data_IF_073229780527
#
_entry.id   IF_073229780527
#
_cell.length_a   1.000
_cell.length_b   1.000
_cell.length_c   1.000
_cell.angle_alpha   90.00
_cell.angle_beta   90.00
_cell.angle_gamma   90.00
#
_symmetry.space_group_name_H-M   'P 1'
#
loop_
_entity.id
_entity.type
_entity.pdbx_description
1 polymer ?
#
# COMPACT_ATOMS: atom_id res chain seq x y z
N UNK A 1 -26.87 -2.52 -14.37
CA UNK A 1 -25.89 -2.01 -14.93
C UNK A 1 -24.34 -2.16 -14.25
N UNK A 2 -23.07 -2.58 -14.18
CA UNK A 2 -22.20 -2.98 -13.85
C UNK A 2 -22.19 -2.71 -12.13
N UNK A 3 -22.02 -1.24 -12.00
CA UNK A 3 -22.00 -0.72 -10.51
C UNK A 3 -23.59 -1.13 -9.77
N UNK A 4 -24.67 -1.47 -9.90
CA UNK A 4 -25.36 -2.04 -9.43
C UNK A 4 -25.24 -3.27 -8.64
N UNK A 5 -24.02 -4.23 -9.37
CA UNK A 5 -23.67 -5.42 -9.03
C UNK A 5 -22.56 -5.30 -7.76
N UNK A 6 -22.13 -4.31 -7.81
CA UNK A 6 -20.48 -3.59 -7.34
C UNK A 6 -20.90 -3.68 -5.60
N UNK A 7 -22.89 -2.94 -5.73
CA UNK A 7 -23.29 -2.64 -4.15
C UNK A 7 -23.87 -3.73 -3.44
N UNK A 8 -23.67 -5.29 -4.22
CA UNK A 8 -24.94 -6.16 -3.62
C UNK A 8 -24.01 -6.79 -2.11
N UNK A 9 -24.55 -7.38 -1.18
CA UNK A 9 -23.77 -7.74 0.44
C UNK A 9 -22.70 -8.83 0.03
N UNK A 10 -22.82 -9.79 -1.13
CA UNK A 10 -21.46 -10.74 -1.81
C UNK A 10 -20.62 -9.50 -1.79
N UNK A 11 -20.25 -8.45 -2.90
CA UNK A 11 -19.62 -8.04 -2.69
C UNK A 11 -18.88 -7.29 -1.85
N UNK A 12 -19.84 -6.78 -1.07
CA UNK A 12 -19.15 -6.10 0.56
C UNK A 12 -18.40 -7.34 1.15
N UNK A 13 -18.79 -7.88 1.73
CA UNK A 13 -18.46 -9.19 2.11
C UNK A 13 -16.89 -9.86 1.71
N UNK A 14 -16.90 -10.45 0.25
CA UNK A 14 -15.96 -10.60 -0.21
C UNK A 14 -14.70 -9.15 0.27
N UNK A 15 -14.70 -8.21 -0.66
CA UNK A 15 -13.87 -6.95 0.05
C UNK A 15 -13.47 -6.64 1.01
N UNK A 16 -14.14 -6.61 2.37
CA UNK A 16 -14.08 -7.26 3.38
C UNK A 16 -12.96 -7.91 3.86
N UNK A 17 -13.41 -9.64 3.67
CA UNK A 17 -12.76 -10.34 3.75
C UNK A 17 -11.69 -10.83 3.24
N UNK A 18 -11.36 -9.67 1.96
CA UNK A 18 -9.68 -9.68 1.22
C UNK A 18 -9.25 -8.20 2.01
N UNK A 19 -9.47 -7.02 2.45
CA UNK A 19 -8.79 -6.57 3.49
C UNK A 19 -8.23 -6.76 4.54
N UNK A 20 -9.38 -8.14 5.55
CA UNK A 20 -9.06 -8.63 6.81
C UNK A 20 -7.64 -9.50 6.18
N UNK A 21 -8.05 -10.06 5.41
CA UNK A 21 -6.74 -11.37 5.25
C UNK A 21 -5.31 -10.56 4.56
N UNK A 22 -5.62 -9.51 4.43
CA UNK A 22 -4.63 -8.26 3.76
C UNK A 22 -3.61 -8.07 5.17
N UNK A 23 -4.89 -7.28 5.89
CA UNK A 23 -4.59 -6.68 7.61
C UNK A 23 -3.79 -7.78 8.16
N UNK A 24 -4.44 -9.09 7.77
CA UNK A 24 -3.51 -9.76 8.68
C UNK A 24 -1.93 -10.29 8.44
N UNK A 25 -1.73 -10.02 7.56
CA UNK A 25 -0.28 -10.45 6.73
C UNK A 25 1.05 -9.96 7.68
N UNK A 26 0.91 -7.92 8.14
CA UNK A 26 1.75 -7.63 9.12
C UNK A 26 1.71 -8.37 10.49
N UNK A 27 0.72 -9.19 10.75
CA UNK A 27 1.11 -10.00 11.88
C UNK A 27 1.11 -11.56 11.82
N UNK A 28 1.32 -12.08 10.91
CA UNK A 28 2.12 -13.53 10.83
C UNK A 28 3.25 -13.38 10.43
N UNK A 29 4.35 -13.64 11.56
CA UNK A 29 5.84 -13.55 11.48
C UNK A 29 6.05 -13.85 10.16
N UNK A 30 7.44 -13.34 9.42
CA UNK A 30 7.80 -13.63 8.30
C UNK A 30 8.42 -15.07 8.34
N UNK A 31 8.67 -15.90 7.09
CA UNK A 31 9.14 -17.20 7.25
C UNK A 31 10.46 -16.66 7.61
N UNK A 32 11.11 -16.61 8.89
CA UNK A 32 12.32 -16.80 9.07
C UNK A 32 12.77 -18.31 9.66
N UNK A 33 14.29 -18.91 9.43
CA UNK A 33 14.38 -20.49 9.18
C UNK A 33 13.86 -21.03 10.55
N UNK A 34 13.71 -19.70 11.31
CA UNK A 34 13.99 -20.62 12.85
C UNK A 34 12.70 -20.76 13.65
N UNK A 35 11.34 -20.29 13.00
CA UNK A 35 9.87 -19.89 13.78
C UNK A 35 9.18 -20.39 12.82
N UNK A 36 8.48 -21.39 13.94
CA UNK A 36 7.51 -22.41 13.14
C UNK A 36 5.92 -21.89 12.87
N UNK A 37 5.82 -20.61 12.84
CA UNK A 37 5.03 -19.41 12.59
C UNK A 37 4.73 -19.99 11.08
N UNK A 38 6.17 -20.64 10.42
CA UNK A 38 6.51 -21.55 8.96
C UNK A 38 5.03 -21.36 7.92
N UNK A 39 5.60 -21.60 6.77
CA UNK A 39 4.88 -21.44 5.72
C UNK A 39 3.25 -21.68 5.64
N UNK A 40 2.84 -22.70 6.48
CA UNK A 40 1.33 -22.93 7.01
C UNK A 40 0.55 -21.59 6.91
N UNK A 41 0.71 -20.93 7.97
CA UNK A 41 -0.18 -19.42 8.28
C UNK A 41 -0.12 -18.60 6.63
N UNK A 42 0.62 -18.07 6.42
CA UNK A 42 0.83 -17.61 5.03
C UNK A 42 0.53 -17.92 3.79
N UNK A 43 0.50 -19.78 3.54
CA UNK A 43 -0.14 -20.41 2.67
C UNK A 43 -1.66 -20.25 3.13
N UNK A 44 -2.39 -20.71 4.43
CA UNK A 44 -3.80 -20.48 4.57
C UNK A 44 -4.08 -18.69 4.42
N UNK A 45 -3.40 -17.73 4.53
CA UNK A 45 -3.96 -16.52 4.14
C UNK A 45 -3.73 -16.72 2.35
N UNK A 46 -3.02 -17.16 1.52
CA UNK A 46 -3.13 -17.03 0.18
C UNK A 46 -3.66 -18.09 -0.17
N UNK A 47 -4.60 -19.45 0.13
CA UNK A 47 -5.65 -19.78 -0.19
C UNK A 47 -6.46 -19.15 0.13
N UNK A 48 -6.88 -18.17 1.66
CA UNK A 48 -7.87 -17.54 1.79
C UNK A 48 -8.23 -16.28 0.68
N UNK A 49 -7.02 -15.94 0.27
CA UNK A 49 -7.19 -14.67 -0.88
C UNK A 49 -7.20 -15.03 -2.29
N UNK A 50 -6.71 -16.28 -2.85
CA UNK A 50 -7.61 -17.32 -3.72
C UNK A 50 -8.53 -17.32 -3.94
N UNK A 51 -9.44 -18.32 -3.00
CA UNK A 51 -11.17 -17.95 -2.72
C UNK A 51 -11.51 -16.85 -2.76
N UNK A 52 -11.09 -16.23 -2.68
CA UNK A 52 -11.69 -15.01 -2.30
C UNK A 52 -11.84 -14.30 -4.02
N UNK A 53 -10.40 -14.41 -4.52
CA UNK A 53 -10.84 -13.75 -5.37
C UNK A 53 -11.15 -14.63 -6.80
N UNK A 54 -11.36 -15.89 -6.74
CA UNK A 54 -11.43 -17.38 -7.31
C UNK A 54 -13.34 -16.57 -7.31
N UNK A 55 -13.83 -16.47 -5.94
CA UNK A 55 -15.48 -16.61 -6.05
C UNK A 55 -15.85 -15.00 -6.32
N UNK A 56 -15.10 -14.04 -6.25
CA UNK A 56 -15.36 -12.57 -7.42
C UNK A 56 -15.57 -12.56 -8.59
N UNK A 57 -14.88 -13.22 -8.99
CA UNK A 57 -14.30 -13.56 -10.27
C UNK A 57 -15.43 -14.55 -11.46
N UNK A 58 -15.81 -15.45 -10.58
CA UNK A 58 -16.92 -16.56 -10.59
C UNK A 58 -18.34 -15.40 -11.30
N UNK A 59 -18.46 -15.11 -10.00
CA UNK A 59 -19.24 -14.21 -9.85
C UNK A 59 -19.89 -12.19 -10.82
N UNK A 60 -18.42 -12.37 -11.49
CA UNK A 60 -18.92 -11.31 -12.31
C UNK A 60 -18.72 -9.92 -11.29
N UNK A 61 -17.92 -9.70 -10.56
CA UNK A 61 -18.28 -8.58 -9.51
C UNK A 61 -16.32 -8.32 -9.09
N UNK A 62 -16.28 -7.75 -10.41
CA UNK A 62 -14.67 -6.70 -10.73
C UNK A 62 -14.53 -6.30 -9.64
N UNK A 63 -15.10 -4.97 -8.98
CA UNK A 63 -14.62 -4.02 -8.06
C UNK A 63 -14.05 -5.27 -6.44
N UNK A 64 -14.66 -6.16 -6.31
CA UNK A 64 -14.08 -7.23 -5.28
C UNK A 64 -13.05 -7.62 -6.05
N UNK A 65 -12.67 -8.26 -7.31
CA UNK A 65 -11.62 -9.09 -7.70
C UNK A 65 -10.70 -8.49 -7.69
N UNK A 66 -10.61 -7.07 -7.91
CA UNK A 66 -9.30 -6.01 -8.07
C UNK A 66 -8.79 -6.18 -6.87
N UNK A 67 -9.34 -6.04 -5.71
CA UNK A 67 -8.98 -6.12 -4.04
C UNK A 67 -8.44 -7.52 -4.05
N UNK A 68 -8.73 -8.70 -4.00
CA UNK A 68 -8.88 -9.82 -3.86
C UNK A 68 -7.54 -10.38 -4.65
N UNK A 69 -7.41 -10.47 -5.80
CA UNK A 69 -6.54 -10.43 -7.04
C UNK A 69 -5.12 -9.58 -6.32
N UNK A 70 -5.14 -8.39 -5.83
CA UNK A 70 -4.25 -7.38 -5.92
C UNK A 70 -3.71 -7.99 -4.51
N UNK A 71 -4.09 -8.26 -3.38
CA UNK A 71 -3.86 -8.62 -1.72
C UNK A 71 -3.36 -10.32 -2.20
N UNK A 72 -3.74 -11.25 -3.10
CA UNK A 72 -3.26 -12.32 -3.39
C UNK A 72 -1.71 -12.23 -4.24
N UNK A 73 -1.71 -11.23 -5.42
CA UNK A 73 -0.18 -11.18 -5.85
C UNK A 73 0.16 -10.18 -5.08
N UNK A 74 0.02 -9.61 -3.99
CA UNK A 74 0.80 -9.25 -3.14
C UNK A 74 1.56 -10.05 -1.97
N UNK A 75 0.77 -10.79 -1.14
CA UNK A 75 1.20 -11.76 -0.48
C UNK A 75 2.25 -13.15 -1.45
N UNK A 76 1.59 -13.34 -2.55
CA UNK A 76 2.26 -14.55 -3.60
C UNK A 76 3.94 -14.00 -3.67
N UNK A 77 3.71 -12.59 -3.71
CA UNK A 77 5.73 -11.78 -4.37
C UNK A 77 6.16 -11.97 -3.48
N UNK A 78 5.99 -11.61 -1.76
CA UNK A 78 6.42 -11.92 -0.90
C UNK A 78 6.99 -13.06 -0.81
N UNK A 79 6.15 -14.47 -0.87
CA UNK A 79 6.64 -15.32 -0.71
C UNK A 79 7.51 -16.08 -1.72
N UNK A 80 7.71 -15.70 -2.85
CA UNK A 80 8.76 -16.08 -3.58
C UNK A 80 10.36 -15.49 -3.04
N UNK A 81 11.27 -16.90 -2.92
CA UNK A 81 12.25 -16.03 -2.13
C UNK A 81 12.95 -15.58 -2.77
N UNK A 82 13.44 -15.32 -4.15
CA UNK A 82 14.12 -14.35 -4.77
C UNK A 82 13.11 -13.08 -4.84
N UNK A 83 12.48 -13.13 -5.29
CA UNK A 83 11.48 -11.80 -5.64
C UNK A 83 11.31 -11.02 -4.08
N UNK A 84 10.54 -11.46 -3.02
CA UNK A 84 10.35 -10.95 -1.84
C UNK A 84 11.92 -11.27 -0.87
N UNK A 85 13.09 -11.46 -1.20
CA UNK A 85 14.20 -11.46 -0.42
C UNK A 85 15.23 -10.19 -1.67
N UNK A 86 14.38 -9.85 -2.35
CA UNK A 86 15.55 -8.89 -3.44
C UNK A 86 14.56 -7.45 -3.77
N UNK A 87 14.40 -6.32 -2.38
CA UNK A 87 13.47 -5.35 -2.75
C UNK A 87 14.12 -4.55 -2.93
N UNK A 88 13.59 -3.93 -4.05
CA UNK A 88 12.42 -3.27 -3.92
C UNK A 88 11.42 -4.01 -5.28
N UNK A 89 11.85 -5.10 -5.95
CA UNK A 89 11.61 -5.69 -6.86
C UNK A 89 10.27 -6.72 -6.41
N UNK A 90 9.38 -6.80 -5.55
CA UNK A 90 8.13 -7.07 -5.50
C UNK A 90 7.38 -6.02 -5.95
N UNK A 91 7.62 -4.75 -6.05
CA UNK A 91 6.86 -3.51 -5.95
C UNK A 91 6.25 -4.03 -7.53
N UNK A 92 7.34 -3.51 -9.13
CA UNK A 92 7.00 -3.91 -10.57
C UNK A 92 6.48 -5.28 -10.62
N UNK A 93 6.92 -6.33 -9.53
CA UNK A 93 6.23 -7.62 -9.86
C UNK A 93 5.17 -7.60 -10.02
N UNK A 94 4.17 -6.93 -8.98
CA UNK A 94 2.99 -7.18 -7.98
C UNK A 94 1.88 -6.20 -8.99
N UNK A 95 2.52 -5.05 -9.56
CA UNK A 95 1.97 -3.83 -10.20
C UNK A 95 2.06 -4.46 -12.17
N UNK A 96 3.19 -5.57 -12.27
CA UNK A 96 3.20 -5.65 -13.99
C UNK A 96 1.83 -6.92 -13.74
N UNK A 97 2.21 -7.77 -13.17
CA UNK A 97 1.17 -8.75 -13.03
C UNK A 97 -0.34 -8.61 -12.66
N UNK A 98 -0.62 -7.41 -11.65
CA UNK A 98 -2.20 -7.24 -11.73
C UNK A 98 -2.38 -6.20 -12.92
N UNK A 99 -1.61 -5.49 -13.66
CA UNK A 99 -2.23 -4.68 -15.06
C UNK A 99 -1.64 -5.83 -16.03
N UNK A 100 -1.08 -7.46 -16.28
CA UNK A 100 -1.06 -7.75 -17.63
C UNK A 100 -2.56 -8.56 -17.26
N UNK A 101 -2.94 -8.67 -15.69
CA UNK A 101 -4.28 -9.85 -15.34
C UNK A 101 -5.62 -8.68 -16.15
N UNK A 102 -5.61 -7.65 -15.92
CA UNK A 102 -6.32 -6.39 -16.29
C UNK A 102 -6.57 -6.72 -17.75
N UNK A 103 -5.68 -6.57 -18.47
CA UNK A 103 -5.26 -6.45 -19.99
C UNK A 103 -5.65 -8.18 -20.48
N UNK A 104 -5.72 -9.09 -19.83
CA UNK A 104 -5.84 -10.36 -20.08
C UNK A 104 -7.30 -11.02 -20.18
N UNK A 105 -7.93 -9.65 -19.09
CA UNK A 105 -9.85 -10.09 -19.03
C UNK A 105 -10.42 -9.00 -19.27
N UNK A 106 -11.33 -8.72 -20.27
CA UNK A 106 -11.94 -8.03 -20.63
C UNK A 106 -12.89 -7.46 -20.10
N UNK A 107 -13.25 -8.44 -19.10
CA UNK A 107 -14.57 -7.62 -17.54
C UNK A 107 -13.84 -7.36 -16.70
N UNK A 108 -12.37 -6.86 -16.87
CA UNK A 108 -11.81 -6.50 -15.10
C UNK A 108 -11.99 -4.90 -15.89
N UNK A 109 -11.23 -5.01 -17.18
CA UNK A 109 -11.33 -3.59 -17.76
C UNK A 109 -11.81 -2.29 -17.43
N UNK A 110 -13.75 -2.33 -17.04
CA UNK A 110 -14.60 -1.31 -16.47
C UNK A 110 -14.68 -0.84 -15.46
N UNK A 111 -13.83 -1.86 -14.62
CA UNK A 111 -13.27 -1.59 -12.87
C UNK A 111 -11.96 -0.86 -12.90
N UNK A 112 -11.05 -0.72 -13.85
CA UNK A 112 -9.91 -0.12 -13.95
C UNK A 112 -9.83 1.14 -13.84
N UNK A 113 -10.49 2.08 -13.34
CA UNK A 113 -10.49 3.26 -13.63
C UNK A 113 -9.82 4.05 -12.50
N UNK A 114 -9.07 3.46 -11.69
CA UNK A 114 -7.96 4.38 -10.61
C UNK A 114 -6.96 4.41 -11.17
N UNK A 115 -5.91 4.68 -12.41
CA UNK A 115 -4.86 5.30 -12.22
C UNK A 115 -5.21 6.67 -12.92
N UNK A 116 -6.92 7.41 -12.53
CA UNK A 116 -6.67 8.90 -13.50
C UNK A 116 -5.74 9.48 -12.41
N UNK A 117 -5.33 10.33 -13.24
CA UNK A 117 -4.57 11.52 -12.48
C UNK A 117 -4.57 12.23 -11.57
N UNK A 118 -6.08 12.57 -11.80
CA UNK A 118 -7.05 13.72 -10.82
C UNK A 118 -6.43 15.35 -11.33
N UNK A 119 -7.55 16.00 -10.70
CA UNK A 119 -7.11 17.50 -10.88
C UNK A 119 -6.63 18.37 -9.67
N UNK A 120 -5.08 18.64 -9.59
CA UNK A 120 -4.50 19.38 -8.27
C UNK A 120 -4.67 21.10 -8.62
N UNK A 121 -5.88 21.34 -8.01
CA UNK A 121 -6.45 22.78 -7.86
C UNK A 121 -5.18 23.26 -6.29
N UNK A 122 -5.23 24.84 -6.73
CA UNK A 122 -4.85 25.77 -5.74
C UNK A 122 -5.31 25.04 -4.30
N UNK A 123 -6.77 24.79 -3.77
CA UNK A 123 -6.44 24.16 -2.57
C UNK A 123 -6.27 22.64 -2.28
N UNK A 124 -6.37 22.00 -3.09
CA UNK A 124 -5.58 20.85 -3.37
C UNK A 124 -4.03 21.00 -3.15
N UNK A 125 -3.91 21.74 -3.91
CA UNK A 125 -1.84 22.43 -3.29
C UNK A 125 -1.91 22.69 -1.85
N UNK A 126 -2.82 23.18 -1.40
CA UNK A 126 -2.90 23.61 -0.21
C UNK A 126 -2.68 22.33 0.92
N UNK A 127 -3.73 21.45 0.66
CA UNK A 127 -3.71 20.19 1.66
C UNK A 127 -2.38 19.05 1.34
N UNK A 128 -2.07 19.45 0.01
CA UNK A 128 -0.55 18.68 0.15
C UNK A 128 0.79 19.17 0.53
N UNK A 129 0.68 20.66 0.38
CA UNK A 129 1.65 21.43 1.28
C UNK A 129 1.82 20.89 3.20
N UNK A 130 0.30 21.07 3.51
CA UNK A 130 0.33 21.44 4.78
C UNK A 130 0.46 20.10 5.26
N UNK A 131 -0.24 18.58 4.47
CA UNK A 131 0.04 17.48 5.18
C UNK A 131 1.46 16.82 5.17
N UNK A 132 1.98 17.15 3.85
CA UNK A 132 3.69 17.26 3.85
C UNK A 132 4.30 17.90 4.87
N UNK A 133 4.14 18.74 5.38
CA UNK A 133 4.69 19.78 6.09
C UNK A 133 4.26 18.88 7.81
N UNK A 134 3.27 18.47 7.91
CA UNK A 134 2.69 17.85 9.72
C UNK A 134 3.32 16.45 9.30
N UNK A 135 3.49 15.81 8.13
CA UNK A 135 3.92 14.15 8.01
C UNK A 135 5.27 14.50 8.53
N UNK A 136 5.80 15.30 8.14
CA UNK A 136 7.60 15.83 7.93
C UNK A 136 8.04 16.04 9.84
N UNK A 137 7.08 16.96 10.25
CA UNK A 137 7.24 17.34 11.39
C UNK A 137 6.65 16.11 12.63
N UNK A 138 5.91 15.09 11.97
CA UNK A 138 5.22 14.14 13.22
C UNK A 138 6.58 12.99 13.23
N UNK A 139 7.74 12.82 11.88
CA UNK A 139 8.60 12.04 11.41
C UNK A 139 9.48 12.63 12.47
N UNK A 140 10.10 13.81 12.03
CA UNK A 140 11.58 14.40 12.95
C UNK A 140 11.03 14.10 14.21
N UNK A 141 9.96 14.67 14.83
CA UNK A 141 9.09 14.63 16.12
C UNK A 141 9.34 13.09 16.66
N UNK A 142 8.71 12.15 16.27
CA UNK A 142 8.65 10.67 16.44
C UNK A 142 9.97 10.50 16.88
N UNK A 143 10.96 10.71 15.54
CA UNK A 143 12.58 10.26 15.95
C UNK A 143 13.34 10.35 16.99
N UNK A 144 12.90 12.31 17.08
CA UNK A 144 13.67 12.56 18.38
C UNK A 144 13.14 12.61 19.54
N UNK A 145 11.83 11.96 20.13
CA UNK A 145 11.35 11.79 21.11
C UNK A 145 11.22 9.92 21.15
N UNK A 146 11.56 9.08 20.72
CA UNK A 146 11.94 7.73 20.70
C UNK A 146 13.11 7.07 20.43
N UNK A 147 13.11 6.35 21.14
CA UNK A 147 14.49 4.67 21.18
C UNK A 147 14.53 4.29 20.05
N UNK A 148 13.72 4.69 18.73
CA UNK A 148 13.55 4.07 17.79
C UNK A 148 14.63 3.40 16.79
N UNK A 149 14.80 1.77 16.99
CA UNK A 149 16.32 1.33 16.64
C UNK A 149 15.51 0.97 14.92
N UNK A 150 16.48 1.75 14.32
CA UNK A 150 16.87 1.82 12.82
C UNK A 150 17.28 0.65 12.28
N UNK A 151 18.77 0.04 13.08
CA UNK A 151 19.42 -1.16 12.65
C UNK A 151 18.55 -2.14 11.85
N UNK A 152 17.89 -2.21 12.00
CA UNK A 152 16.70 -3.65 11.37
C UNK A 152 16.97 -2.88 10.01
N UNK A 153 16.79 -1.26 9.39
CA UNK A 153 17.39 -0.98 8.04
C UNK A 153 17.81 -1.05 7.17
N UNK A 154 19.61 -1.61 8.07
CA UNK A 154 20.82 -1.33 7.57
C UNK A 154 20.72 -2.31 6.09
N UNK A 155 20.38 -3.19 6.50
CA UNK A 155 19.86 -4.15 5.54
C UNK A 155 19.30 -4.02 3.61
N UNK A 156 18.93 -2.62 4.04
CA UNK A 156 18.11 -2.07 3.06
C UNK A 156 19.05 -0.88 2.18
N UNK A 157 20.45 -0.82 2.97
CA UNK A 157 21.43 0.37 2.56
C UNK A 157 22.04 -0.16 1.86
N UNK A 158 22.27 -0.34 0.37
CA UNK A 158 23.70 -1.23 -0.47
C UNK A 158 24.86 -0.67 0.54
N UNK A 159 25.64 -1.96 0.93
CA UNK A 159 26.55 -1.51 1.50
C UNK A 159 27.77 -1.24 0.31
N UNK A 160 28.60 -0.46 0.26
CA UNK A 160 29.88 -0.07 -0.15
C UNK A 160 29.65 1.21 -1.22
N UNK A 161 28.41 1.64 -1.03
CA UNK A 161 28.05 2.52 -2.42
C UNK A 161 28.49 4.12 -1.33
N UNK A 162 29.34 5.32 -2.10
CA UNK A 162 29.54 6.26 -1.37
C UNK A 162 28.26 7.22 -1.08
N UNK A 163 28.27 7.75 0.10
CA UNK A 163 27.44 8.65 0.38
C UNK A 163 26.57 9.92 -0.39
N UNK A 164 27.17 10.27 -1.38
CA UNK A 164 26.48 11.01 -2.87
C UNK A 164 25.50 10.20 -3.42
N UNK A 165 26.04 9.04 -3.86
CA UNK A 165 25.22 7.85 -4.39
C UNK A 165 23.64 7.51 -3.94
N UNK A 166 24.32 7.03 -2.42
CA UNK A 166 23.08 6.87 -1.59
C UNK A 166 21.88 7.97 -1.39
N UNK A 167 22.18 9.71 -1.23
CA UNK A 167 21.65 10.82 -1.37
C UNK A 167 20.77 10.74 -2.41
N UNK A 168 21.74 10.62 -3.43
CA UNK A 168 20.87 10.59 -5.75
C UNK A 168 19.92 9.62 -5.24
N UNK A 169 20.33 8.32 -4.82
CA UNK A 169 19.19 7.20 -4.93
C UNK A 169 18.03 7.43 -3.82
N UNK A 170 17.85 8.56 -3.45
CA UNK A 170 16.53 8.99 -2.49
C UNK A 170 15.35 9.18 -2.68
N UNK A 171 15.03 10.01 -3.80
CA UNK A 171 14.65 10.33 -4.45
C UNK A 171 13.58 9.48 -5.82
N UNK A 172 14.16 8.87 -6.57
CA UNK A 172 13.99 8.06 -7.58
C UNK A 172 13.12 6.78 -6.70
N UNK A 173 13.95 6.79 -5.86
CA UNK A 173 13.24 5.57 -4.39
C UNK A 173 11.79 5.74 -3.90
N UNK A 174 11.93 6.98 -3.18
CA UNK A 174 10.95 7.63 -3.13
C UNK A 174 9.69 8.04 -3.86
N UNK A 175 9.96 8.10 -4.82
CA UNK A 175 8.84 7.96 -6.20
C UNK A 175 8.46 6.53 -6.47
N UNK A 176 8.99 5.47 -6.41
CA UNK A 176 8.89 4.10 -6.79
C UNK A 176 8.06 3.35 -5.80
N UNK A 177 8.65 4.25 -4.38
CA UNK A 177 7.39 3.54 -3.42
C UNK A 177 5.81 4.23 -3.33
N UNK A 178 6.20 5.60 -3.12
CA UNK A 178 5.02 6.36 -3.31
C UNK A 178 3.62 5.98 -4.27
N UNK A 179 4.73 5.60 -5.66
CA UNK A 179 4.16 5.08 -6.64
C UNK A 179 3.26 4.01 -6.63
N UNK A 180 4.21 2.68 -6.03
CA UNK A 180 3.30 1.77 -5.61
C UNK A 180 2.75 1.57 -4.53
N UNK A 181 2.36 2.51 -3.45
CA UNK A 181 1.69 2.29 -2.40
C UNK A 181 0.33 2.99 -2.35
N UNK A 182 0.35 4.32 -3.54
CA UNK A 182 -0.75 5.13 -3.83
C UNK A 182 -1.32 4.42 -4.81
N UNK A 183 -1.23 3.25 -6.08
CA UNK A 183 -1.61 2.09 -6.65
C UNK A 183 -2.00 1.63 -5.86
N UNK A 184 -1.93 0.55 -5.08
CA UNK A 184 -2.46 -0.10 -4.03
C UNK A 184 -3.38 0.64 -2.99
N UNK A 185 -3.39 1.36 -2.70
CA UNK A 185 -4.23 1.73 -1.23
C UNK A 185 -5.11 2.91 -1.96
N UNK A 186 -4.65 3.78 -2.74
CA UNK A 186 -5.79 4.58 -2.90
C UNK A 186 -6.36 4.56 -4.84
N UNK A 187 -5.04 4.07 -5.22
CA UNK A 187 -5.88 3.20 -6.73
C UNK A 187 -7.05 1.73 -6.36
N UNK A 188 -6.63 0.89 -6.41
CA UNK A 188 -7.09 -0.30 -7.04
C UNK A 188 -7.99 -0.34 -5.35
N UNK A 189 -7.64 -0.22 -4.10
CA UNK A 189 -8.24 -0.62 -2.61
C UNK A 189 -9.39 0.44 -2.50
N UNK A 190 -8.79 1.51 -3.26
CA UNK A 190 -10.07 2.62 -2.66
C UNK A 190 -11.33 2.45 -4.07
N UNK A 191 -11.12 2.29 -5.19
CA UNK A 191 -12.00 1.69 -6.15
C UNK A 191 -13.26 1.13 -5.77
N UNK A 192 -12.38 -0.62 -5.03
CA UNK A 192 -13.12 -1.51 -5.00
C UNK A 192 -13.84 -1.28 -3.92
N UNK A 193 -13.04 -0.57 -3.00
CA UNK A 193 -14.21 -0.58 -1.40
C UNK A 193 -15.20 0.61 -1.89
N UNK A 194 -14.85 1.87 -2.61
CA UNK A 194 -15.82 2.99 -2.96
C UNK A 194 -17.26 2.24 -4.13
N UNK A 195 -16.67 1.02 -4.79
CA UNK A 195 -17.87 0.47 -5.72
C UNK A 195 -18.45 -0.86 -4.76
N UNK A 196 -18.25 -1.22 -3.45
CA UNK A 196 -18.83 -2.18 -2.60
C UNK A 196 -19.73 -1.11 -1.80
N UNK A 197 -19.17 0.05 -1.33
CA UNK A 197 -19.73 0.76 -0.36
C UNK A 197 -20.14 2.12 -0.85
N UNK A 198 -19.48 3.22 -0.08
CA UNK A 198 -19.29 4.62 -0.63
C UNK A 198 -17.63 4.71 -0.20
N UNK A 199 -18.12 6.36 -0.55
CA UNK A 199 -16.23 7.17 -0.48
C UNK A 199 -15.87 6.97 1.04
N UNK A 200 -17.00 7.46 1.96
CA UNK A 200 -16.33 7.19 3.35
C UNK A 200 -15.56 6.23 3.85
N UNK A 201 -16.91 5.14 3.86
CA UNK A 201 -16.56 4.16 4.37
C UNK A 201 -14.93 3.42 3.05
N UNK A 202 -14.83 3.84 1.83
CA UNK A 202 -13.33 3.79 1.38
C UNK A 202 -12.29 4.39 1.76
N UNK A 203 -12.33 5.99 2.36
CA UNK A 203 -11.30 6.58 3.12
C UNK A 203 -11.26 6.03 4.17
N UNK A 204 -12.38 5.17 5.44
CA UNK A 204 -12.01 4.66 6.78
C UNK A 204 -10.99 3.17 6.28
N UNK A 205 -11.51 2.41 5.61
CA UNK A 205 -11.27 1.38 5.29
C UNK A 205 -9.68 1.01 4.48
N UNK A 206 -9.31 1.89 3.76
CA UNK A 206 -8.01 2.04 2.92
C UNK A 206 -6.82 2.24 4.33
N UNK A 207 -7.30 3.41 4.74
CA UNK A 207 -6.55 4.22 5.91
C UNK A 207 -6.43 3.12 6.79
N UNK A 208 -7.34 2.38 7.32
CA UNK A 208 -6.66 1.16 8.12
C UNK A 208 -6.05 0.03 8.36
N UNK A 209 -5.95 -0.27 6.40
CA UNK A 209 -5.50 -1.17 5.94
C UNK A 209 -4.19 -0.58 5.55
N UNK A 210 -3.99 0.67 5.51
CA UNK A 210 -2.62 1.43 4.82
C UNK A 210 -1.95 1.48 6.49
N UNK A 211 -2.60 1.81 7.62
CA UNK A 211 -1.74 1.78 9.10
C UNK A 211 -1.50 0.56 9.44
N UNK A 212 -2.22 -0.74 9.42
CA UNK A 212 -2.31 -2.20 9.32
C UNK A 212 -0.48 -2.59 9.13
N UNK A 213 -0.78 -2.47 7.64
CA UNK A 213 0.38 -2.66 6.86
C UNK A 213 1.72 -1.99 7.49
N UNK A 214 1.80 -0.91 7.87
CA UNK A 214 3.08 -0.27 8.76
C UNK A 214 3.02 -0.91 9.66
N UNK A 215 2.74 -2.23 10.31
CA UNK A 215 3.13 -2.94 11.31
C UNK A 215 4.27 -3.45 11.79
N UNK A 216 4.93 -3.51 10.34
CA UNK A 216 6.17 -4.22 10.34
C UNK A 216 7.37 -2.83 9.56
N UNK A 217 6.36 -1.88 9.26
CA UNK A 217 7.01 -0.90 8.28
C UNK A 217 7.56 0.05 9.01
N UNK A 218 7.68 1.12 8.70
CA UNK A 218 8.52 2.88 8.98
C UNK A 218 7.34 3.78 9.13
N UNK A 219 7.57 4.41 10.56
CA UNK A 219 7.83 3.58 11.38
C UNK A 219 7.28 2.75 11.58
N UNK A 220 7.60 1.27 13.01
CA UNK A 220 6.57 0.10 12.85
C UNK A 220 6.34 0.18 14.28
N UNK A 221 5.81 -0.93 14.40
CA UNK A 221 4.90 -1.04 15.85
C UNK A 221 3.48 -0.29 16.08
N UNK A 222 2.95 -0.35 17.17
CA UNK A 222 1.83 0.12 17.23
C UNK A 222 1.72 2.01 17.12
N UNK A 223 3.15 2.62 17.34
CA UNK A 223 3.25 3.47 17.00
C UNK A 223 2.94 4.46 15.24
N UNK A 224 3.83 3.15 14.37
CA UNK A 224 3.73 3.37 13.01
C UNK A 224 2.29 2.92 12.75
N UNK A 225 1.76 2.21 13.39
CA UNK A 225 0.25 1.53 12.40
C UNK A 225 -0.57 3.22 13.03
N UNK A 226 0.00 4.30 13.70
CA UNK A 226 -1.32 5.00 14.13
C UNK A 226 -0.61 5.97 13.56
N UNK A 227 0.51 6.44 12.90
CA UNK A 227 0.83 7.47 12.16
C UNK A 227 0.49 7.11 10.84
N UNK A 228 0.94 5.84 10.45
CA UNK A 228 0.16 5.73 8.81
C UNK A 228 -0.82 5.70 8.54
N UNK A 229 -1.70 5.33 9.74
CA UNK A 229 -3.12 5.65 9.59
C UNK A 229 -3.55 7.05 9.41
N UNK A 230 -2.99 7.87 10.21
CA UNK A 230 -3.41 9.32 9.93
C UNK A 230 -3.29 9.90 8.93
N UNK A 231 -1.69 9.26 8.49
CA UNK A 231 -1.37 9.35 6.66
C UNK A 231 -2.33 9.12 5.84
N UNK A 232 -2.57 7.76 6.20
CA UNK A 232 -3.69 7.41 5.24
C UNK A 232 -4.71 7.80 5.10
N UNK A 233 -5.27 7.86 6.45
CA UNK A 233 -6.56 9.48 6.22
C UNK A 233 -5.74 10.46 5.36
N UNK A 234 -5.14 11.52 5.53
CA UNK A 234 -4.28 12.28 4.36
C UNK A 234 -3.81 12.35 3.11
N UNK A 235 -3.84 11.66 2.75
CA UNK A 235 -3.82 10.98 1.59
C UNK A 235 -5.08 10.69 0.88
N UNK A 236 -5.55 9.90 1.87
CA UNK A 236 -7.35 9.52 1.17
C UNK A 236 -8.85 10.76 1.24
N UNK A 237 -8.44 12.21 2.00
CA UNK A 237 -8.65 13.28 1.82
C UNK A 237 -8.47 13.85 0.24
N UNK A 238 -7.00 13.62 0.01
CA UNK A 238 -6.22 14.43 -1.42
C UNK A 238 -6.81 13.48 -2.31
N UNK A 239 -6.75 12.55 -1.93
CA UNK A 239 -7.64 11.46 -3.06
C UNK A 239 -8.78 11.92 -3.61
N UNK A 240 -9.78 11.80 -2.31
CA UNK A 240 -10.94 12.32 -2.47
C UNK A 240 -11.49 13.51 -2.80
N UNK A 241 -10.43 14.54 -2.65
CA UNK A 241 -10.62 16.11 -3.58
C UNK A 241 -10.11 15.73 -5.16
N UNK A 242 -9.44 15.44 -5.33
CA UNK A 242 -8.45 15.05 -6.86
C UNK A 242 -9.30 14.85 -7.65
N UNK A 243 -9.66 13.25 -7.36
CA UNK A 243 -10.35 12.66 -7.82
C UNK A 243 -9.32 11.45 -8.91
N UNK A 244 -7.94 11.21 -8.18
CA UNK A 244 -7.25 10.46 -8.82
C UNK A 244 -5.97 10.70 -8.01
N UNK A 245 -4.68 10.09 -8.49
CA UNK A 245 -3.40 9.57 -7.76
C UNK A 245 -2.38 10.94 -7.84
N UNK A 246 -2.42 11.44 -8.53
CA UNK A 246 -1.35 12.46 -8.62
C UNK A 246 -1.54 13.69 -7.39
N UNK A 247 -2.05 13.88 -6.54
CA UNK A 247 -2.13 14.70 -5.40
C UNK A 247 -1.28 13.91 -4.22
N UNK A 248 -2.14 12.30 -4.10
CA UNK A 248 -1.59 11.66 -3.30
C UNK A 248 -0.13 11.26 -3.37
N UNK A 249 -0.08 11.13 -4.64
CA UNK A 249 1.41 10.52 -4.98
C UNK A 249 2.64 11.98 -4.83
N UNK A 250 2.15 12.91 -5.13
CA UNK A 250 3.22 14.09 -4.94
C UNK A 250 3.42 14.10 -2.90
N UNK A 251 2.34 13.92 -2.18
CA UNK A 251 2.55 14.20 -0.76
C UNK A 251 3.12 13.31 -0.45
N UNK A 252 2.89 12.20 -0.77
CA UNK A 252 3.66 10.60 -0.49
C UNK A 252 5.32 11.07 -0.82
N UNK A 253 5.41 11.28 -1.87
CA UNK A 253 7.50 11.03 -1.90
C UNK A 253 7.92 12.56 -1.17
N UNK A 254 7.34 13.50 -0.78
CA UNK A 254 8.25 14.61 0.11
C UNK A 254 7.84 13.69 1.53
N UNK A 255 7.09 12.85 1.84
CA UNK A 255 7.12 11.94 2.94
C UNK A 255 8.23 10.71 3.13
N UNK A 256 8.51 10.38 1.94
CA UNK A 256 9.03 9.18 1.53
C UNK A 256 10.48 9.46 1.72
N UNK A 257 11.13 10.69 1.18
CA UNK A 257 12.26 11.45 0.73
C UNK A 257 12.84 11.84 2.29
N UNK A 258 11.71 12.22 3.13
CA UNK A 258 12.16 12.47 4.74
C UNK A 258 12.59 11.09 5.15
N UNK A 259 11.69 9.85 4.92
CA UNK A 259 11.97 8.77 5.69
C UNK A 259 13.34 8.51 5.07
N UNK A 260 13.45 8.65 4.28
CA UNK A 260 14.49 8.06 3.30
C UNK A 260 15.96 8.64 3.90
N UNK A 261 15.69 10.01 3.83
CA UNK A 261 17.10 10.69 4.51
C UNK A 261 17.06 10.22 5.75
N UNK A 262 16.13 10.29 6.29
CA UNK A 262 16.32 9.90 8.21
C UNK A 262 17.06 8.38 8.01
N UNK A 263 16.79 7.50 7.28
CA UNK A 263 17.21 5.93 7.36
C UNK A 263 18.85 6.34 6.65
N UNK A 264 19.16 6.91 5.64
CA UNK A 264 20.44 6.67 4.93
C UNK A 264 21.70 7.75 6.11
N UNK A 265 20.71 8.93 6.73
CA UNK A 265 21.60 9.88 7.52
C UNK A 265 22.16 9.12 8.77
N UNK A 266 21.31 8.36 9.75
CA UNK A 266 21.75 7.55 10.50
C UNK A 266 22.71 5.96 10.47
N UNK A 267 22.42 5.69 9.04
CA UNK A 267 23.53 4.22 8.89
C UNK A 267 24.64 4.78 8.42
N UNK A 268 25.11 6.09 7.56
CA UNK A 268 26.39 6.80 7.61
C UNK A 268 27.14 7.24 8.74
#
# INVERSE_FOLDING_TARGET
>A
PPVARERRPAARALVLVALALLGAIPFVPAPQPDLLAAPATHGLLLAGLAATSAIALARGLWGAAQVAVLATLYLGAYLLPVVGAAWPLPLPVIVGAHLLWIAALPGARPSATFLRRGAVDRPTWGLIVAFSAAATIALITWRATTDADLSRYRDFVPAGLPAWLLFAGILPYAALNAAFEEYVWRGVLWEGVEGAFDRRVALALTSISFGLAHYRGFPSGAVGVGLALIYGLMMGLVRARSGGLLGPFIAHVVADVVIFTLVVAMIL
#
